data_IF_691032439891
#
_entry.id   IF_691032439891
#
_cell.length_a   1.000
_cell.length_b   1.000
_cell.length_c   1.000
_cell.angle_alpha   90.00
_cell.angle_beta   90.00
_cell.angle_gamma   90.00
#
_symmetry.space_group_name_H-M   'P 1'
#
loop_
_entity.id
_entity.type
_entity.pdbx_description
1 polymer ?
#
# COMPACT_ATOMS: atom_id res chain seq x y z
N UNK A 1 -5.24 12.56 25.98
CA UNK A 1 -5.23 10.67 25.12
C UNK A 1 -4.71 10.40 24.10
N UNK A 2 -3.73 9.99 23.76
CA UNK A 2 -3.85 9.57 22.22
C UNK A 2 -4.98 8.59 21.65
N UNK A 3 -5.45 9.01 20.40
CA UNK A 3 -7.15 8.44 19.92
C UNK A 3 -6.48 6.84 19.97
N UNK A 4 -5.30 6.57 19.16
CA UNK A 4 -5.32 5.73 18.62
C UNK A 4 -5.16 4.38 19.80
N UNK A 5 -4.23 4.80 21.18
CA UNK A 5 -4.09 4.00 22.26
C UNK A 5 -5.62 4.17 23.10
N UNK A 6 -6.06 4.80 23.05
CA UNK A 6 -8.02 4.12 23.41
C UNK A 6 -8.63 3.87 22.59
N UNK A 7 -8.45 2.95 20.86
CA UNK A 7 -9.08 2.28 20.24
C UNK A 7 -8.55 1.28 20.79
N UNK A 8 -7.14 1.19 20.69
CA UNK A 8 -6.49 -0.56 20.77
C UNK A 8 -6.91 -0.91 22.36
N UNK A 9 -7.13 0.04 23.13
CA UNK A 9 -7.73 -0.33 24.70
C UNK A 9 -9.67 -0.62 24.90
N UNK A 10 -10.18 0.22 23.44
CA UNK A 10 -11.55 -0.24 23.51
C UNK A 10 -12.05 -1.68 23.10
N UNK A 11 -10.81 -2.04 21.90
CA UNK A 11 -11.49 -3.15 20.98
C UNK A 11 -10.51 -4.47 21.81
N UNK A 12 -9.74 -4.20 22.87
CA UNK A 12 -9.22 -5.29 23.53
C UNK A 12 -10.69 -5.42 24.86
N UNK A 13 -10.99 -4.68 25.44
CA UNK A 13 -12.24 -4.70 26.51
C UNK A 13 -13.06 -5.36 25.83
N UNK A 14 -13.25 -4.94 24.65
CA UNK A 14 -14.56 -5.54 23.86
C UNK A 14 -14.27 -7.03 23.57
N UNK A 15 -13.28 -6.96 23.44
CA UNK A 15 -13.09 -8.80 23.05
C UNK A 15 -13.07 -9.53 24.44
N UNK A 16 -12.78 -8.77 25.69
CA UNK A 16 -12.77 -9.46 26.74
C UNK A 16 -14.51 -9.42 27.03
N UNK A 17 -15.01 -8.65 27.23
CA UNK A 17 -16.46 -8.11 26.86
C UNK A 17 -17.44 -9.95 26.50
N UNK A 18 -16.80 -9.69 25.08
CA UNK A 18 -17.64 -10.73 24.13
C UNK A 18 -17.32 -12.01 25.52
N UNK A 19 -16.33 -12.49 25.49
CA UNK A 19 -15.66 -13.42 26.26
C UNK A 19 -16.35 -13.81 27.37
N UNK A 20 -16.97 -13.05 28.47
CA UNK A 20 -17.54 -12.70 29.63
C UNK A 20 -18.88 -13.55 28.91
N UNK A 21 -19.59 -12.75 28.03
CA UNK A 21 -20.34 -13.23 27.33
C UNK A 21 -20.75 -15.02 26.91
N UNK A 22 -19.68 -15.48 26.80
CA UNK A 22 -19.99 -16.75 26.46
C UNK A 22 -20.22 -17.78 27.79
N UNK A 23 -20.50 -17.26 29.17
CA UNK A 23 -20.70 -18.05 30.06
C UNK A 23 -22.16 -17.77 30.73
N UNK A 24 -22.44 -16.55 29.96
CA UNK A 24 -24.30 -16.05 30.74
C UNK A 24 -24.97 -16.64 29.83
N UNK A 25 -26.52 -16.60 30.09
CA UNK A 25 -27.76 -17.26 29.64
C UNK A 25 -28.18 -15.76 29.00
N UNK A 26 -27.68 -15.75 27.67
CA UNK A 26 -28.06 -14.46 26.78
C UNK A 26 -29.63 -14.97 26.29
N UNK A 27 -30.25 -13.94 25.66
CA UNK A 27 -31.54 -13.73 25.14
C UNK A 27 -30.95 -14.41 23.74
N UNK A 28 -32.27 -14.92 22.49
CA UNK A 28 -32.15 -14.87 21.75
C UNK A 28 -31.26 -13.85 20.75
N UNK A 29 -32.02 -12.36 20.85
CA UNK A 29 -31.04 -11.63 19.82
C UNK A 29 -30.11 -11.10 20.63
N UNK A 30 -29.42 -10.88 22.05
CA UNK A 30 -28.14 -10.93 22.22
C UNK A 30 -27.36 -12.05 21.61
N UNK A 31 -27.60 -13.28 21.88
CA UNK A 31 -26.82 -14.09 21.38
C UNK A 31 -26.36 -13.75 19.74
N UNK A 32 -27.59 -13.27 19.10
CA UNK A 32 -27.21 -12.66 17.28
C UNK A 32 -26.29 -11.60 17.27
N UNK A 33 -26.20 -10.42 18.63
CA UNK A 33 -25.61 -9.18 18.55
C UNK A 33 -24.65 -9.13 18.88
N UNK A 34 -23.97 -10.58 19.96
CA UNK A 34 -22.71 -11.01 19.89
C UNK A 34 -21.66 -11.56 19.18
N UNK A 35 -22.81 -12.15 17.84
CA UNK A 35 -21.75 -12.78 17.13
C UNK A 35 -21.41 -11.85 15.76
N UNK A 36 -22.50 -10.61 15.42
CA UNK A 36 -21.89 -10.22 14.86
C UNK A 36 -20.87 -9.21 15.36
N UNK A 37 -20.79 -8.35 16.71
CA UNK A 37 -19.84 -8.05 17.02
C UNK A 37 -18.31 -8.79 17.07
N UNK A 38 -18.29 -9.78 17.68
CA UNK A 38 -17.35 -11.00 17.49
C UNK A 38 -17.08 -11.06 15.64
N UNK A 39 -17.68 -11.05 15.07
CA UNK A 39 -17.67 -11.14 13.70
C UNK A 39 -16.76 -9.55 13.03
N UNK A 40 -17.38 -8.75 13.37
CA UNK A 40 -16.71 -7.60 13.21
C UNK A 40 -15.26 -7.28 13.74
N UNK A 41 -14.83 -7.39 15.22
CA UNK A 41 -13.91 -7.96 15.85
C UNK A 41 -12.79 -8.26 15.08
N UNK A 42 -13.29 -9.48 14.81
CA UNK A 42 -12.59 -10.10 13.97
C UNK A 42 -12.04 -9.92 12.78
N UNK A 43 -12.70 -9.06 12.27
CA UNK A 43 -12.74 -8.52 10.17
C UNK A 43 -11.32 -7.51 10.41
N UNK A 44 -11.98 -6.63 11.53
CA UNK A 44 -10.85 -5.57 11.91
C UNK A 44 -9.39 -6.19 12.48
N UNK A 45 -9.08 -6.60 13.13
CA UNK A 45 -7.94 -7.22 13.58
C UNK A 45 -7.64 -8.62 12.07
N UNK A 46 -8.10 -8.30 11.36
CA UNK A 46 -7.57 -9.46 9.79
C UNK A 46 -7.05 -8.34 8.98
N UNK A 47 -7.98 -7.34 8.94
CA UNK A 47 -7.64 -5.80 8.04
C UNK A 47 -6.04 -5.30 8.58
N UNK A 48 -5.44 -5.26 9.49
CA UNK A 48 -4.36 -4.68 9.80
C UNK A 48 -2.61 -5.48 9.57
N UNK A 49 -3.24 -6.23 8.27
CA UNK A 49 -1.54 -7.26 8.17
C UNK A 49 -1.37 -6.93 6.50
N UNK A 50 -2.04 -5.92 5.94
CA UNK A 50 -1.16 -5.92 4.49
C UNK A 50 -0.15 -4.52 4.70
N UNK A 51 0.79 -4.96 4.96
CA UNK A 51 2.15 -3.71 4.75
C UNK A 51 1.60 -3.15 3.50
N UNK A 52 0.60 -2.05 3.15
CA UNK A 52 0.57 -0.79 1.72
C UNK A 52 1.99 -0.60 1.65
N UNK A 53 2.99 -1.41 1.06
CA UNK A 53 3.91 -0.57 0.42
C UNK A 53 3.71 0.69 -0.52
N UNK A 54 3.75 1.45 -0.47
CA UNK A 54 3.32 2.11 -1.48
C UNK A 54 4.59 2.99 -1.95
N UNK A 55 4.70 1.94 -3.13
CA UNK A 55 5.79 2.33 -3.98
C UNK A 55 5.56 3.76 -4.77
N UNK A 56 6.11 5.36 -4.37
CA UNK A 56 5.99 6.31 -4.81
C UNK A 56 6.44 6.21 -6.24
N UNK A 57 5.67 5.98 -7.17
CA UNK A 57 5.98 6.36 -8.75
C UNK A 57 6.19 7.99 -9.58
N UNK A 58 7.42 8.42 -9.61
CA UNK A 58 7.51 9.48 -10.27
C UNK A 58 7.23 9.55 -11.42
N UNK A 59 6.25 10.62 -11.79
CA UNK A 59 5.31 11.33 -13.20
C UNK A 59 6.79 11.72 -14.01
N UNK A 60 6.62 10.79 -14.62
CA UNK A 60 7.30 11.46 -16.06
C UNK A 60 6.38 12.51 -16.86
N UNK A 61 6.89 13.41 -17.21
CA UNK A 61 6.35 14.50 -17.58
C UNK A 61 7.07 14.32 -19.25
N UNK A 62 6.43 13.83 -20.33
CA UNK A 62 6.74 13.56 -21.63
C UNK A 62 6.45 15.03 -22.27
N UNK A 63 7.63 16.57 -22.31
CA UNK A 63 7.37 17.75 -22.89
C UNK A 63 7.71 16.91 -24.15
N UNK A 64 7.00 16.74 -25.22
CA UNK A 64 7.01 16.60 -26.62
C UNK A 64 7.75 18.27 -27.14
N UNK A 65 8.91 18.54 -26.58
CA UNK A 65 9.30 19.85 -27.76
C UNK A 65 9.76 19.39 -29.23
N UNK A 66 8.42 19.13 -30.17
CA UNK A 66 8.59 19.43 -31.47
C UNK A 66 6.60 20.23 -31.92
N UNK A 67 7.57 21.91 -32.26
CA UNK A 67 6.13 22.35 -32.18
C UNK A 67 5.47 21.95 -33.58
N UNK A 68 3.80 22.71 -33.13
CA UNK A 68 3.17 23.57 -33.66
C UNK A 68 2.27 23.84 -33.01
N UNK A 69 1.86 25.33 -32.73
CA UNK A 69 0.84 26.07 -32.23
C UNK A 69 -0.49 25.24 -31.95
N UNK A 70 -1.24 25.41 -30.57
CA UNK A 70 -2.29 26.04 -30.56
C UNK A 70 -2.55 25.98 -28.92
N UNK A 71 -2.65 26.89 -28.51
CA UNK A 71 -3.73 27.54 -26.89
C UNK A 71 -3.35 26.38 -25.89
N UNK A 72 -3.15 27.35 -24.84
CA UNK A 72 -3.39 27.30 -23.63
C UNK A 72 -3.80 26.25 -22.21
N UNK A 73 -3.10 26.53 -21.78
CA UNK A 73 -3.73 27.08 -20.13
C UNK A 73 -2.87 25.52 -19.44
N UNK A 74 -1.90 25.34 -18.31
CA UNK A 74 -1.54 25.07 -17.13
C UNK A 74 -0.18 25.63 -16.72
N UNK A 75 -0.36 26.96 -16.74
CA UNK A 75 0.43 27.94 -15.34
C UNK A 75 0.31 27.39 -14.46
N UNK A 76 1.65 26.13 -14.32
CA UNK A 76 2.06 25.85 -12.82
C UNK A 76 3.33 27.36 -12.20
N UNK A 77 2.51 27.91 -11.31
CA UNK A 77 3.44 28.91 -10.68
C UNK A 77 3.50 28.71 -9.33
N UNK A 78 4.87 27.92 -9.39
CA UNK A 78 5.68 27.60 -8.12
C UNK A 78 6.78 28.83 -8.16
N UNK A 79 6.79 29.32 -7.63
CA UNK A 79 7.90 30.89 -7.31
C UNK A 79 9.47 30.15 -7.26
N UNK A 80 10.42 30.66 -7.17
CA UNK A 80 11.68 30.39 -6.62
C UNK A 80 13.08 30.50 -8.18
N UNK A 81 13.28 31.39 -8.38
CA UNK A 81 14.83 31.58 -9.42
C UNK A 81 15.31 30.67 -10.22
N UNK A 82 15.63 31.97 -11.45
CA UNK A 82 16.41 31.14 -12.52
C UNK A 82 17.75 30.59 -12.59
N UNK A 83 18.46 29.42 -12.34
CA UNK A 83 19.96 29.62 -12.15
C UNK A 83 20.18 28.29 -11.74
N UNK A 84 21.32 27.78 -12.97
CA UNK A 84 22.90 27.27 -13.35
C UNK A 84 22.34 26.15 -13.97
N UNK A 85 22.52 26.23 -15.09
CA UNK A 85 22.87 24.78 -15.69
C UNK A 85 23.76 23.42 -15.26
N UNK A 86 22.83 22.88 -14.89
CA UNK A 86 24.25 21.70 -13.96
C UNK A 86 23.94 20.53 -15.49
N UNK A 87 25.39 20.48 -16.13
CA UNK A 87 26.01 19.72 -17.07
C UNK A 87 26.88 18.41 -16.32
N UNK A 88 25.80 17.62 -15.97
CA UNK A 88 25.92 16.01 -15.28
C UNK A 88 26.64 15.06 -16.44
N UNK A 89 27.90 15.00 -16.82
CA UNK A 89 28.63 13.87 -17.62
C UNK A 89 27.74 12.53 -16.52
N UNK A 90 27.60 11.50 -18.06
CA UNK A 90 26.55 10.14 -18.26
C UNK A 90 27.35 9.55 -16.94
N UNK A 91 26.26 8.91 -16.22
CA UNK A 91 26.46 7.67 -15.16
C UNK A 91 27.09 6.78 -15.82
N UNK A 92 28.24 5.82 -14.92
CA UNK A 92 29.12 4.62 -15.14
C UNK A 92 27.55 3.15 -15.78
N UNK A 93 28.55 2.91 -16.87
CA UNK A 93 28.20 1.88 -17.51
C UNK A 93 27.34 0.22 -16.40
N UNK A 94 26.67 -0.06 -16.82
CA UNK A 94 25.95 -1.13 -16.03
C UNK A 94 27.12 -2.59 -16.21
N UNK A 95 27.25 -3.11 -15.44
CA UNK A 95 28.77 -4.68 -16.18
C UNK A 95 27.75 -5.54 -16.91
N UNK A 96 28.31 -6.40 -17.38
CA UNK A 96 27.22 -7.24 -18.62
C UNK A 96 26.71 -8.38 -18.04
N UNK A 97 25.56 -9.04 -18.48
CA UNK A 97 24.70 -9.89 -18.43
C UNK A 97 25.85 -11.21 -18.55
N UNK A 98 25.60 -11.95 -17.11
CA UNK A 98 25.98 -13.39 -16.93
C UNK A 98 25.31 -14.43 -18.07
N UNK A 99 25.74 -14.84 -18.94
CA UNK A 99 25.29 -16.20 -20.02
C UNK A 99 24.30 -17.30 -18.82
N UNK A 100 23.29 -17.71 -19.26
CA UNK A 100 22.30 -18.67 -17.92
C UNK A 100 22.93 -19.65 -18.76
N UNK A 101 23.23 -20.44 -17.63
CA UNK A 101 23.53 -22.30 -17.93
C UNK A 101 22.07 -23.06 -18.40
N UNK A 102 21.74 -22.88 -19.70
CA UNK A 102 20.50 -24.10 -19.93
C UNK A 102 20.86 -25.40 -19.65
N UNK A 103 20.96 -26.25 -18.30
CA UNK A 103 21.01 -27.76 -18.59
C UNK A 103 19.89 -28.19 -17.57
N UNK A 104 18.47 -28.22 -17.89
CA UNK A 104 17.30 -29.41 -17.28
C UNK A 104 16.87 -30.31 -18.72
N UNK A 105 17.52 -30.83 -18.47
CA UNK A 105 16.86 -32.33 -19.54
C UNK A 105 15.21 -32.86 -19.23
N UNK A 106 14.83 -32.27 -20.31
CA UNK A 106 13.58 -32.80 -20.07
C UNK A 106 13.79 -34.10 -21.79
N UNK A 107 13.71 -35.39 -21.29
CA UNK A 107 13.51 -36.77 -21.76
C UNK A 107 12.29 -36.82 -22.48
N UNK A 108 11.82 -36.62 -23.62
CA UNK A 108 10.33 -37.46 -23.85
C UNK A 108 11.03 -38.44 -25.29
N UNK A 109 10.56 -39.57 -24.94
CA UNK A 109 11.09 -40.69 -26.20
C UNK A 109 9.80 -40.42 -27.39
N UNK A 110 9.85 -40.70 -28.47
CA UNK A 110 9.35 -41.78 -29.52
C UNK A 110 10.32 -41.79 -30.97
#
# INVERSE_FOLDING_TARGET
MDKHKVLEQLLEQLQRFLKILDGEKLSGNATVQKGLLTELLQSYKSSNGGDEEYIYMNKVIVTCQNQDKTDRDYRLEANGEPGRHINFKNPPEPPPPRPVSDSFQLVIEK
#
